data_IF_930167993605
#
_entry.id   IF_930167993605
#
_cell.length_a   1.000
_cell.length_b   1.000
_cell.length_c   1.000
_cell.angle_alpha   90.00
_cell.angle_beta   90.00
_cell.angle_gamma   90.00
#
_symmetry.space_group_name_H-M   'P 1'
#
loop_
_entity.id
_entity.type
_entity.pdbx_description
1 polymer ?
#
# COMPACT_ATOMS: atom_id res chain seq x y z
N UNK A 1 -28.08 12.53 71.11
CA UNK A 1 -28.90 12.58 69.88
C UNK A 1 -28.81 13.00 68.69
N UNK A 2 -28.31 13.03 67.85
CA UNK A 2 -28.02 14.22 66.81
C UNK A 2 -27.81 13.04 65.35
N UNK A 3 -29.31 13.15 64.25
CA UNK A 3 -29.48 11.85 63.29
C UNK A 3 -28.55 12.41 62.24
N UNK A 4 -28.29 11.72 61.71
CA UNK A 4 -27.25 11.42 60.58
C UNK A 4 -27.93 11.46 59.68
N UNK A 5 -27.76 12.76 58.60
CA UNK A 5 -28.71 12.77 57.50
C UNK A 5 -27.88 11.79 56.41
N UNK A 6 -28.37 11.24 54.91
CA UNK A 6 -27.96 10.39 54.56
C UNK A 6 -28.04 11.60 53.05
N UNK A 7 -26.56 10.65 52.47
CA UNK A 7 -26.39 11.45 51.17
C UNK A 7 -26.90 11.46 50.36
N UNK A 8 -27.11 13.04 49.49
CA UNK A 8 -28.36 13.50 48.69
C UNK A 8 -27.07 12.92 46.84
N UNK A 9 -27.88 12.09 46.40
CA UNK A 9 -27.69 11.62 45.14
C UNK A 9 -27.97 12.92 43.95
N UNK A 10 -26.95 13.26 43.37
CA UNK A 10 -27.05 13.97 41.75
C UNK A 10 -27.89 13.67 40.98
N UNK A 11 -28.85 14.59 40.45
CA UNK A 11 -29.72 14.35 39.66
C UNK A 11 -29.20 14.23 38.14
N UNK A 12 -29.47 13.21 37.22
CA UNK A 12 -29.38 12.65 35.90
C UNK A 12 -29.39 13.97 35.22
N UNK A 13 -28.70 14.27 34.23
CA UNK A 13 -28.77 15.48 33.13
C UNK A 13 -30.05 14.79 32.29
N UNK A 14 -30.74 15.94 31.96
CA UNK A 14 -31.89 15.44 31.20
C UNK A 14 -31.48 15.05 29.15
N UNK A 15 -31.76 14.27 28.88
CA UNK A 15 -31.85 14.51 27.47
C UNK A 15 -32.25 15.44 26.34
N UNK A 16 -31.32 16.32 25.44
CA UNK A 16 -31.30 17.21 24.74
C UNK A 16 -32.13 16.80 23.17
N UNK A 17 -33.16 17.07 22.46
CA UNK A 17 -33.89 16.86 20.95
C UNK A 17 -32.77 17.13 19.86
N UNK A 18 -32.51 15.87 19.57
CA UNK A 18 -32.04 16.60 18.07
C UNK A 18 -33.16 16.81 17.14
N UNK A 19 -32.81 17.74 16.18
CA UNK A 19 -33.81 17.91 15.06
C UNK A 19 -33.45 17.22 14.05
N UNK A 20 -34.53 16.73 13.13
CA UNK A 20 -34.44 16.02 12.16
C UNK A 20 -33.58 16.59 10.95
N UNK A 21 -32.52 15.66 10.27
CA UNK A 21 -32.16 16.14 9.49
C UNK A 21 -32.82 16.39 7.74
N UNK A 22 -32.83 17.28 7.51
CA UNK A 22 -33.13 17.55 5.89
C UNK A 22 -32.60 17.08 4.61
N UNK A 23 -33.03 16.05 4.12
CA UNK A 23 -32.42 15.41 2.91
C UNK A 23 -31.69 16.36 1.69
N UNK A 24 -31.18 16.07 1.05
CA UNK A 24 -30.17 16.94 -0.37
C UNK A 24 -31.30 17.21 -1.30
N UNK A 25 -31.70 18.17 -2.10
CA UNK A 25 -32.53 18.96 -3.20
C UNK A 25 -32.12 18.10 -4.24
N UNK A 26 -32.75 17.28 -5.14
CA UNK A 26 -32.74 16.74 -6.40
C UNK A 26 -32.03 17.48 -7.87
N UNK A 27 -30.90 16.81 -8.21
CA UNK A 27 -30.70 17.43 -9.56
C UNK A 27 -31.42 17.65 -10.55
N UNK A 28 -31.24 18.91 -11.27
CA UNK A 28 -31.88 19.10 -12.18
C UNK A 28 -31.75 18.65 -13.36
N UNK A 29 -33.03 18.07 -13.97
CA UNK A 29 -32.78 17.45 -15.32
C UNK A 29 -32.82 18.36 -16.93
N UNK A 30 -31.98 17.82 -17.80
CA UNK A 30 -31.40 18.92 -19.00
C UNK A 30 -32.26 18.08 -19.96
N UNK A 31 -33.54 18.75 -20.52
CA UNK A 31 -34.49 18.06 -21.38
C UNK A 31 -33.62 18.08 -22.62
N UNK A 32 -33.74 17.60 -23.13
CA UNK A 32 -33.27 17.02 -24.85
C UNK A 32 -34.08 18.21 -25.64
N UNK A 33 -33.73 19.21 -26.42
CA UNK A 33 -33.85 20.05 -27.89
C UNK A 33 -34.20 19.28 -29.17
N UNK A 34 -35.02 18.97 -29.17
CA UNK A 34 -35.36 18.87 -30.93
C UNK A 34 -35.56 19.72 -31.74
N UNK A 35 -35.40 19.87 -32.73
CA UNK A 35 -35.87 20.56 -34.11
C UNK A 35 -34.73 20.65 -34.65
N UNK A 36 -34.56 20.93 -36.27
CA UNK A 36 -35.90 20.78 -37.06
C UNK A 36 -35.03 20.79 -38.35
N UNK A 37 -36.16 19.84 -39.24
CA UNK A 37 -36.04 19.76 -40.57
C UNK A 37 -36.57 20.87 -41.27
N UNK A 38 -35.59 20.59 -42.86
CA UNK A 38 -36.57 21.00 -44.34
C UNK A 38 -35.11 21.13 -45.33
N UNK A 39 -35.14 21.35 -46.15
CA UNK A 39 -35.78 20.26 -47.14
C UNK A 39 -34.93 19.87 -48.48
N UNK A 40 -34.91 18.94 -49.14
CA UNK A 40 -35.37 18.16 -50.39
C UNK A 40 -34.70 19.17 -51.45
N UNK A 41 -33.95 18.66 -52.46
CA UNK A 41 -33.50 18.89 -53.95
C UNK A 41 -33.12 17.83 -54.79
N UNK A 42 -34.01 17.16 -54.80
CA UNK A 42 -34.31 15.77 -55.83
C UNK A 42 -33.62 16.01 -57.22
N UNK A 43 -32.78 15.64 -58.17
CA UNK A 43 -32.87 15.53 -59.17
C UNK A 43 -31.64 14.17 -59.88
N UNK A 44 -32.35 13.11 -60.40
CA UNK A 44 -31.41 11.64 -61.16
C UNK A 44 -30.93 11.96 -62.21
N UNK A 45 -29.92 11.17 -62.62
CA UNK A 45 -30.41 10.82 -64.04
C UNK A 45 -29.05 9.45 -63.85
N UNK A 46 -29.66 8.72 -64.61
CA UNK A 46 -28.54 7.56 -65.20
C UNK A 46 -27.22 6.97 -65.00
N UNK A 47 -27.74 5.52 -64.95
CA UNK A 47 -26.18 4.84 -64.83
C UNK A 47 -26.00 4.64 -66.45
N UNK A 48 -24.69 4.42 -67.01
CA UNK A 48 -23.65 3.70 -68.07
C UNK A 48 -23.08 2.94 -67.45
N UNK A 49 -22.73 1.75 -67.91
CA UNK A 49 -22.02 0.40 -67.82
C UNK A 49 -21.49 0.32 -69.02
N UNK A 50 -20.45 -0.34 -69.00
CA UNK A 50 -19.79 -0.84 -70.29
C UNK A 50 -19.08 0.34 -71.47
N UNK A 51 -17.85 0.02 -71.75
CA UNK A 51 -16.41 -0.68 -71.49
C UNK A 51 -15.20 -0.71 -72.59
N UNK A 52 -14.21 -0.61 -71.88
CA UNK A 52 -12.87 -0.55 -72.76
C UNK A 52 -12.80 0.57 -74.00
N UNK A 53 -11.93 1.25 -74.06
CA UNK A 53 -10.42 1.23 -74.61
C UNK A 53 -9.74 1.92 -74.19
N UNK A 54 -8.25 1.50 -73.88
CA UNK A 54 -6.80 2.33 -74.45
C UNK A 54 -6.32 3.37 -74.25
N UNK A 55 -5.18 3.84 -73.87
CA UNK A 55 -4.50 4.92 -73.66
C UNK A 55 -4.20 5.33 -72.43
N UNK A 56 -3.60 5.19 -71.91
CA UNK A 56 -1.90 5.19 -71.90
C UNK A 56 -1.23 6.31 -70.44
N UNK A 57 -0.82 5.46 -69.62
CA UNK A 57 0.33 6.59 -68.57
C UNK A 57 -0.60 7.10 -67.60
N UNK A 58 0.19 6.40 -66.40
CA UNK A 58 0.03 6.93 -64.92
C UNK A 58 0.54 6.06 -64.20
N UNK A 59 1.30 7.00 -63.12
CA UNK A 59 2.20 5.70 -62.29
C UNK A 59 1.36 4.50 -61.11
N UNK A 60 2.45 3.60 -61.56
CA UNK A 60 2.12 2.53 -60.38
C UNK A 60 2.75 2.74 -59.15
N UNK A 61 2.09 4.06 -58.04
CA UNK A 61 2.37 3.53 -56.31
C UNK A 61 2.07 2.73 -56.27
N UNK A 62 3.01 2.04 -55.95
CA UNK A 62 2.75 1.16 -54.93
C UNK A 62 2.46 1.20 -53.58
N UNK A 63 1.63 1.87 -53.24
CA UNK A 63 0.72 1.72 -52.23
C UNK A 63 0.51 0.67 -51.38
N UNK A 64 2.17 0.20 -50.65
CA UNK A 64 2.15 -0.36 -49.61
C UNK A 64 1.47 0.37 -48.76
N UNK A 65 0.55 -0.40 -47.63
CA UNK A 65 -0.51 0.02 -46.81
C UNK A 65 0.35 0.10 -45.49
N UNK A 66 1.26 1.17 -45.49
CA UNK A 66 2.00 1.70 -44.21
C UNK A 66 0.62 2.09 -43.61
N UNK A 67 0.34 0.84 -42.77
CA UNK A 67 -0.33 0.87 -41.22
C UNK A 67 0.30 2.04 -40.44
N UNK A 68 -0.26 3.76 -40.45
CA UNK A 68 0.48 3.95 -39.71
C UNK A 68 -0.18 3.48 -38.56
N UNK A 69 0.24 3.19 -37.54
CA UNK A 69 0.03 2.88 -36.07
C UNK A 69 0.86 4.30 -35.58
N UNK A 70 -0.88 4.75 -35.57
CA UNK A 70 -0.42 6.23 -34.70
C UNK A 70 -0.77 5.32 -33.06
N UNK A 71 0.30 4.95 -33.28
CA UNK A 71 0.35 4.49 -31.74
C UNK A 71 0.38 6.17 -30.91
N UNK A 72 -0.39 6.08 -30.09
CA UNK A 72 -0.08 7.31 -28.85
C UNK A 72 1.24 6.88 -27.99
N UNK A 73 2.22 7.66 -28.72
CA UNK A 73 3.34 7.66 -27.93
C UNK A 73 3.62 7.44 -26.33
N UNK A 74 3.14 6.11 -26.01
CA UNK A 74 2.96 5.48 -24.51
C UNK A 74 4.85 5.72 -23.60
N UNK A 75 4.90 6.66 -23.17
CA UNK A 75 6.07 6.48 -22.37
C UNK A 75 6.42 5.74 -22.12
N UNK A 76 7.83 5.16 -21.91
CA UNK A 76 7.84 3.48 -21.32
C UNK A 76 8.58 4.23 -19.77
N UNK A 77 7.85 3.40 -18.58
CA UNK A 77 8.64 3.62 -17.29
C UNK A 77 9.53 2.35 -16.76
N UNK A 78 10.67 2.75 -16.83
CA UNK A 78 11.33 1.71 -16.06
C UNK A 78 11.85 1.83 -14.58
N UNK A 79 11.85 0.48 -14.05
CA UNK A 79 12.22 0.40 -12.87
C UNK A 79 13.65 -0.62 -12.39
N UNK A 80 14.47 0.05 -12.25
CA UNK A 80 15.88 -0.36 -12.07
C UNK A 80 15.50 -0.74 -10.78
N UNK A 81 15.66 -2.29 -10.13
CA UNK A 81 16.26 -2.97 -8.48
C UNK A 81 17.01 -3.89 -8.32
N UNK A 82 17.77 -3.59 -7.74
CA UNK A 82 19.13 -4.40 -6.88
C UNK A 82 18.66 -5.61 -5.54
N UNK A 83 18.72 -6.57 -6.15
CA UNK A 83 18.48 -7.57 -5.08
C UNK A 83 19.46 -7.35 -3.82
N UNK A 84 18.84 -7.58 -2.43
CA UNK A 84 19.57 -7.84 -1.57
C UNK A 84 19.38 -8.84 -0.83
N UNK A 85 20.01 -9.82 -0.35
CA UNK A 85 20.10 -10.51 0.52
C UNK A 85 19.59 -10.75 2.18
N UNK A 86 18.63 -11.28 2.41
CA UNK A 86 18.20 -10.77 4.16
C UNK A 86 19.84 -11.48 4.71
N UNK A 87 20.15 -10.20 5.46
CA UNK A 87 20.93 -9.88 6.43
C UNK A 87 22.49 -9.67 5.85
N UNK A 88 22.25 -9.10 4.44
CA UNK A 88 23.20 -8.50 3.83
C UNK A 88 24.41 -9.68 3.08
N UNK A 89 23.60 -11.04 2.43
CA UNK A 89 24.49 -12.22 2.13
C UNK A 89 23.96 -11.35 0.35
N UNK A 90 25.01 -11.99 -0.48
CA UNK A 90 24.77 -11.79 -1.92
C UNK A 90 23.62 -12.91 -2.39
N UNK A 91 22.34 -12.50 -2.84
CA UNK A 91 21.58 -13.83 -3.23
C UNK A 91 22.44 -14.31 -4.26
N UNK A 92 21.65 -16.18 -4.40
CA UNK A 92 22.38 -16.84 -5.51
C UNK A 92 21.74 -16.89 -6.75
N UNK A 93 22.22 -16.87 -8.27
CA UNK A 93 22.08 -16.47 -9.04
C UNK A 93 20.32 -17.33 -9.08
N UNK A 94 20.25 -18.37 -8.94
CA UNK A 94 18.71 -18.88 -9.28
C UNK A 94 17.76 -18.34 -8.17
N UNK A 95 17.97 -18.17 -6.66
CA UNK A 95 16.90 -17.05 -6.50
C UNK A 95 17.06 -15.72 -7.31
N UNK A 96 17.69 -14.76 -7.83
CA UNK A 96 17.65 -14.19 -8.65
C UNK A 96 16.51 -14.23 -10.11
N UNK A 97 16.74 -15.69 -10.90
CA UNK A 97 15.81 -16.40 -11.58
C UNK A 97 14.59 -16.69 -11.57
N UNK A 98 14.32 -17.02 -9.93
CA UNK A 98 13.36 -17.19 -9.22
C UNK A 98 12.34 -15.83 -9.39
N UNK A 99 12.95 -14.67 -8.54
CA UNK A 99 12.62 -13.48 -8.36
C UNK A 99 12.34 -12.84 -9.64
N UNK A 100 12.91 -12.74 -11.02
CA UNK A 100 12.78 -12.34 -12.28
C UNK A 100 11.73 -13.10 -12.77
N UNK A 101 10.99 -14.37 -12.68
CA UNK A 101 9.67 -14.95 -13.33
C UNK A 101 8.64 -14.55 -12.32
N UNK A 102 8.76 -14.33 -11.30
CA UNK A 102 7.62 -14.19 -10.32
C UNK A 102 7.58 -12.90 -10.38
N UNK A 103 8.41 -11.76 -10.82
CA UNK A 103 8.70 -9.86 -11.12
C UNK A 103 7.63 -9.90 -12.51
N UNK A 104 7.79 -11.09 -13.10
CA UNK A 104 7.00 -11.04 -14.39
C UNK A 104 5.38 -11.61 -14.75
N UNK A 105 5.47 -12.62 -13.76
CA UNK A 105 4.06 -13.57 -13.71
C UNK A 105 3.32 -12.32 -12.95
N UNK A 106 3.81 -11.41 -11.93
CA UNK A 106 3.06 -10.24 -11.56
C UNK A 106 2.86 -9.02 -11.99
N UNK A 107 3.40 -8.99 -13.08
CA UNK A 107 3.30 -7.71 -14.30
C UNK A 107 2.43 -8.19 -14.86
N UNK A 108 2.16 -9.09 -15.35
CA UNK A 108 1.05 -9.59 -16.66
C UNK A 108 -0.13 -9.47 -15.75
N UNK A 109 -0.31 -10.16 -14.39
CA UNK A 109 -1.19 -10.55 -13.68
C UNK A 109 -1.86 -8.99 -12.96
N UNK A 110 -0.97 -7.80 -13.15
CA UNK A 110 -1.59 -6.63 -12.75
C UNK A 110 -2.56 -5.98 -14.25
N UNK A 111 -2.09 -6.79 -15.26
CA UNK A 111 -2.17 -6.12 -16.65
C UNK A 111 -1.71 -4.88 -17.02
N UNK A 112 -0.47 -4.98 -16.89
CA UNK A 112 0.86 -4.71 -17.48
C UNK A 112 0.55 -4.41 -18.88
N UNK A 113 0.56 -3.23 -19.48
CA UNK A 113 0.83 -3.19 -20.72
C UNK A 113 2.45 -3.35 -21.29
N UNK A 114 2.33 -3.89 -21.95
CA UNK A 114 4.28 -5.04 -22.57
C UNK A 114 5.22 -4.80 -21.28
N UNK A 115 4.73 -5.47 -20.54
CA UNK A 115 5.74 -5.95 -19.42
C UNK A 115 6.99 -6.91 -19.98
N UNK A 116 8.59 -5.78 -19.04
CA UNK A 116 9.33 -6.67 -19.91
C UNK A 116 10.23 -6.98 -18.65
N UNK A 117 10.46 -8.01 -17.94
CA UNK A 117 11.42 -8.16 -16.59
C UNK A 117 12.59 -9.11 -17.23
N UNK A 118 14.20 -8.37 -17.08
CA UNK A 118 15.09 -8.85 -17.70
C UNK A 118 16.01 -8.51 -16.76
N UNK A 119 16.99 -9.13 -16.01
CA UNK A 119 18.21 -9.46 -15.42
C UNK A 119 19.18 -8.45 -15.99
N UNK A 120 19.92 -7.60 -15.21
CA UNK A 120 20.95 -7.06 -16.03
C UNK A 120 22.13 -6.76 -14.74
N UNK A 121 23.15 -7.32 -15.06
CA UNK A 121 24.32 -8.23 -14.20
C UNK A 121 23.86 -9.07 -13.20
N UNK A 122 24.70 -9.41 -11.91
CA UNK A 122 24.85 -9.99 -10.96
C UNK A 122 23.47 -10.12 -10.26
N UNK A 123 23.01 -8.82 -10.16
CA UNK A 123 22.48 -8.66 -8.63
C UNK A 123 21.29 -7.24 -9.39
N UNK A 124 21.16 -7.22 -10.46
CA UNK A 124 20.13 -5.99 -10.68
C UNK A 124 18.86 -6.94 -12.04
N UNK A 125 18.01 -6.04 -11.36
CA UNK A 125 16.81 -6.68 -12.49
C UNK A 125 16.35 -5.13 -12.77
N UNK A 126 15.77 -5.56 -13.78
CA UNK A 126 15.01 -3.89 -14.67
C UNK A 126 13.86 -4.38 -15.26
N UNK A 127 12.98 -3.65 -14.68
CA UNK A 127 11.50 -4.21 -15.44
C UNK A 127 10.72 -2.71 -16.28
N UNK A 128 10.30 -3.06 -17.38
CA UNK A 128 10.27 -2.00 -18.31
C UNK A 128 8.98 -2.38 -18.37
N UNK A 129 7.86 -1.14 -18.28
CA UNK A 129 6.96 -1.13 -18.89
C UNK A 129 6.21 -0.24 -19.87
N UNK A 130 5.18 -0.27 -20.93
CA UNK A 130 4.18 0.94 -21.78
C UNK A 130 3.27 1.61 -21.14
N UNK A 131 3.65 2.14 -19.97
CA UNK A 131 3.05 3.00 -19.64
C UNK A 131 3.45 4.31 -18.41
N UNK A 132 2.94 5.72 -18.96
CA UNK A 132 3.01 6.96 -18.35
C UNK A 132 2.10 6.46 -16.82
N UNK A 133 3.02 7.51 -15.64
CA UNK A 133 2.42 7.20 -14.67
C UNK A 133 1.70 6.14 -13.96
N UNK A 134 2.38 5.32 -14.15
CA UNK A 134 2.28 3.83 -12.77
C UNK A 134 3.01 3.90 -12.04
N UNK A 135 3.79 4.41 -11.33
CA UNK A 135 5.05 4.67 -10.11
C UNK A 135 4.34 3.56 -9.17
N UNK A 136 2.90 3.74 -8.45
CA UNK A 136 2.59 3.17 -7.89
C UNK A 136 2.48 1.68 -7.82
N UNK A 137 1.81 1.49 -8.87
CA UNK A 137 1.62 -0.20 -9.16
C UNK A 137 3.14 -0.98 -9.61
N UNK A 138 4.03 0.10 -10.07
CA UNK A 138 5.11 -0.64 -10.64
C UNK A 138 6.47 -0.68 -8.89
N UNK A 139 5.59 0.41 -8.10
CA UNK A 139 6.58 0.01 -7.06
C UNK A 139 5.83 -1.37 -5.76
N UNK A 140 4.43 -1.62 -5.80
CA UNK A 140 3.73 -2.62 -5.60
C UNK A 140 4.17 -4.02 -6.50
N UNK A 141 4.43 -4.04 -7.85
CA UNK A 141 5.15 -4.67 -8.16
C UNK A 141 6.13 -5.47 -7.88
N UNK A 142 7.59 -4.65 -7.49
CA UNK A 142 8.91 -4.78 -6.97
C UNK A 142 8.87 -4.95 -5.46
N UNK A 143 7.57 -5.11 -4.51
CA UNK A 143 7.29 -5.35 -3.29
C UNK A 143 7.31 -6.70 -3.40
N UNK A 144 7.94 -7.16 -1.66
CA UNK A 144 8.59 -8.42 -1.51
C UNK A 144 7.26 -9.44 -1.75
N UNK A 145 6.08 -8.85 -0.94
CA UNK A 145 4.73 -9.44 -1.07
C UNK A 145 4.88 -10.16 0.32
N UNK A 146 5.71 -9.98 1.57
CA UNK A 146 5.57 -10.26 3.05
C UNK A 146 4.02 -9.82 3.17
N UNK A 147 3.41 -11.10 3.51
CA UNK A 147 2.00 -10.60 3.92
C UNK A 147 2.06 -11.18 5.31
N UNK A 148 1.72 -10.81 5.94
CA UNK A 148 1.43 -10.85 7.96
C UNK A 148 -0.30 -10.59 8.63
N UNK A 149 -0.68 -11.32 9.29
CA UNK A 149 -1.70 -10.95 10.16
C UNK A 149 -1.52 -10.85 11.24
N UNK A 150 -1.47 -9.73 11.76
CA UNK A 150 -1.12 -9.12 13.47
C UNK A 150 -2.29 -8.85 14.02
N UNK A 151 -2.31 -8.84 15.46
CA UNK A 151 -2.89 -8.28 16.27
C UNK A 151 -2.65 -6.49 16.07
N UNK A 152 -3.55 -6.13 16.23
CA UNK A 152 -3.08 -4.39 16.82
C UNK A 152 -2.86 -4.72 18.59
N UNK A 153 -1.80 -4.67 18.93
CA UNK A 153 -1.76 -3.49 20.33
C UNK A 153 -2.44 -2.83 20.89
N UNK A 154 -1.62 -1.67 19.82
CA UNK A 154 -2.39 -0.43 20.66
C UNK A 154 -2.07 0.50 19.46
N UNK A 155 -3.19 1.94 19.40
CA UNK A 155 -3.05 2.72 18.06
C UNK A 155 -3.20 4.19 18.95
N UNK A 156 -2.06 4.73 17.72
CA UNK A 156 -2.13 6.34 18.22
C UNK A 156 -2.40 7.14 17.19
N UNK A 157 -3.23 8.03 16.96
CA UNK A 157 -2.93 9.13 15.90
C UNK A 157 -1.69 9.92 16.15
N UNK A 158 -1.25 9.90 14.98
CA UNK A 158 -0.21 10.76 14.79
C UNK A 158 -0.66 12.16 14.63
N UNK A 159 0.19 13.48 15.32
CA UNK A 159 -0.41 14.54 14.74
C UNK A 159 -0.29 14.98 12.94
N UNK A 160 -1.14 15.78 12.57
CA UNK A 160 -0.51 16.12 11.51
C UNK A 160 0.89 17.13 11.40
N UNK A 161 1.75 16.35 10.70
CA UNK A 161 3.47 16.67 10.27
C UNK A 161 3.05 18.18 10.16
N UNK A 162 3.20 19.02 11.03
CA UNK A 162 3.16 20.75 11.06
C UNK A 162 4.49 21.62 11.11
N UNK A 163 4.79 21.03 9.73
CA UNK A 163 6.33 21.72 9.84
C UNK A 163 7.64 21.10 9.13
N UNK A 164 7.47 19.80 8.57
CA UNK A 164 8.26 19.66 7.38
C UNK A 164 7.98 19.48 6.35
N UNK A 165 8.55 21.08 5.57
CA UNK A 165 7.82 21.44 4.38
C UNK A 165 9.20 20.65 3.53
N UNK A 166 9.90 20.08 3.93
CA UNK A 166 10.81 18.99 3.14
C UNK A 166 10.04 17.96 1.67
N UNK A 167 10.17 18.11 0.73
CA UNK A 167 10.18 17.63 -0.75
C UNK A 167 10.95 16.15 -0.02
N UNK A 168 10.07 15.02 -0.05
CA UNK A 168 10.77 13.64 -0.14
C UNK A 168 11.60 13.25 -1.09
N UNK A 169 12.69 13.85 -0.89
CA UNK A 169 14.11 13.52 -1.81
C UNK A 169 14.37 11.70 -1.29
N UNK A 170 14.14 11.32 -2.67
CA UNK A 170 14.70 10.00 -1.83
C UNK A 170 15.93 10.29 -0.96
N UNK A 171 16.38 9.76 -0.13
CA UNK A 171 17.71 9.47 0.24
C UNK A 171 18.50 9.14 -0.58
N UNK A 172 19.76 9.34 -0.80
CA UNK A 172 20.95 9.24 -1.37
C UNK A 172 20.99 7.46 -0.81
N UNK A 173 20.93 6.70 -1.83
CA UNK A 173 21.93 5.40 -1.68
C UNK A 173 23.07 5.51 -0.52
N UNK A 174 22.32 4.64 1.06
CA UNK A 174 23.85 4.56 1.92
C UNK A 174 25.01 3.44 1.48
N UNK A 175 25.65 3.91 0.73
CA UNK A 175 26.64 3.28 0.60
C UNK A 175 27.52 2.48 1.74
N UNK A 176 26.92 3.02 2.98
CA UNK A 176 27.82 2.51 4.12
C UNK A 176 27.29 1.15 4.50
N UNK A 177 27.66 0.18 5.56
CA UNK A 177 26.55 -0.77 6.03
C UNK A 177 25.62 0.04 6.78
N UNK A 178 24.84 -0.86 7.36
CA UNK A 178 23.47 -0.79 7.69
C UNK A 178 23.65 0.13 9.09
N UNK A 179 23.44 0.76 9.57
CA UNK A 179 23.23 1.15 11.14
C UNK A 179 23.10 0.32 12.16
N UNK A 180 23.77 -0.03 13.48
CA UNK A 180 23.44 -0.86 14.21
C UNK A 180 22.48 -0.24 15.43
N UNK A 181 21.75 -0.82 16.11
CA UNK A 181 21.04 -0.40 17.36
C UNK A 181 22.09 0.64 18.12
N UNK A 182 23.80 0.01 18.33
CA UNK A 182 24.06 0.29 19.48
C UNK A 182 24.75 1.82 18.84
N UNK A 183 24.92 2.20 17.59
CA UNK A 183 25.40 3.68 17.22
C UNK A 183 23.97 4.42 17.07
N UNK A 184 23.04 3.86 16.55
CA UNK A 184 21.70 4.70 17.28
C UNK A 184 21.57 5.07 18.29
N UNK A 185 21.58 4.00 19.37
CA UNK A 185 21.71 4.71 20.86
C UNK A 185 22.77 5.85 21.50
N UNK A 186 23.81 5.43 20.64
CA UNK A 186 25.19 6.40 21.14
C UNK A 186 24.54 7.57 20.61
N UNK A 187 23.94 8.02 18.87
CA UNK A 187 23.29 9.08 18.23
C UNK A 187 22.36 9.80 19.40
N UNK A 188 21.68 9.15 19.55
CA UNK A 188 20.20 9.67 21.03
C UNK A 188 20.63 9.72 22.19
N UNK A 189 22.16 9.56 22.52
CA UNK A 189 22.24 9.84 24.26
C UNK A 189 20.90 9.11 25.20
N UNK A 190 21.05 10.27 26.16
CA UNK A 190 19.71 10.27 27.11
C UNK A 190 18.19 10.45 26.75
N UNK A 191 18.12 10.65 25.34
CA UNK A 191 17.13 10.79 25.01
C UNK A 191 16.42 9.32 24.97
N UNK A 192 17.11 8.03 24.29
CA UNK A 192 16.75 6.71 23.95
C UNK A 192 16.63 6.14 25.34
N UNK A 193 17.05 6.43 26.94
CA UNK A 193 16.11 5.88 27.82
C UNK A 193 15.30 6.51 28.18
N UNK A 194 14.66 7.49 27.99
CA UNK A 194 13.27 8.20 28.15
C UNK A 194 12.68 7.70 27.51
N UNK A 195 12.97 7.67 25.86
CA UNK A 195 12.23 6.89 24.85
C UNK A 195 11.42 5.20 25.17
N UNK A 196 12.71 4.51 25.58
CA UNK A 196 12.63 3.17 26.55
C UNK A 196 11.55 2.89 27.40
N UNK A 197 11.82 4.16 28.29
CA UNK A 197 10.53 3.76 29.48
C UNK A 197 9.28 4.55 29.16
N UNK A 198 8.51 5.30 27.68
CA UNK A 198 7.98 5.30 27.50
C UNK A 198 7.24 4.09 26.69
N UNK A 199 8.09 3.22 26.08
CA UNK A 199 8.15 2.47 25.14
C UNK A 199 7.40 0.99 26.26
N UNK A 200 8.12 1.08 27.35
CA UNK A 200 7.53 0.05 28.52
C UNK A 200 6.04 0.43 28.82
N UNK A 201 5.55 1.37 29.32
CA UNK A 201 4.49 1.74 29.24
C UNK A 201 3.25 1.61 28.60
N UNK A 202 3.54 1.97 27.20
CA UNK A 202 2.82 1.97 26.14
C UNK A 202 1.95 3.36 26.26
N UNK A 203 2.52 4.33 26.95
CA UNK A 203 1.87 5.54 27.08
C UNK A 203 1.13 6.52 25.67
N UNK A 204 0.21 6.66 25.69
CA UNK A 204 -0.54 7.83 24.69
C UNK A 204 0.45 9.07 24.69
N UNK A 205 1.11 8.84 23.42
CA UNK A 205 2.37 10.26 23.16
C UNK A 205 1.61 11.88 23.97
N UNK A 206 0.83 12.03 24.14
CA UNK A 206 -0.85 13.23 24.73
C UNK A 206 0.25 13.13 25.53
N UNK A 207 0.59 12.14 26.65
CA UNK A 207 1.04 12.03 27.95
C UNK A 207 2.93 12.44 27.74
N UNK A 208 3.48 12.30 26.44
CA UNK A 208 4.71 13.11 26.68
C UNK A 208 4.42 14.25 26.44
N UNK A 209 4.14 15.04 27.97
CA UNK A 209 4.05 16.50 27.25
C UNK A 209 5.29 17.54 27.08
N UNK A 210 5.08 18.71 26.92
CA UNK A 210 5.98 18.98 25.83
C UNK A 210 7.78 19.49 26.42
N UNK A 211 7.58 19.27 27.64
CA UNK A 211 9.17 19.20 28.01
C UNK A 211 9.54 17.73 27.67
N UNK A 212 9.02 16.53 27.27
CA UNK A 212 9.42 15.12 26.72
C UNK A 212 9.88 15.69 25.61
N UNK A 213 9.10 16.39 24.75
CA UNK A 213 8.84 16.71 23.16
C UNK A 213 10.32 16.81 22.85
N UNK A 214 10.74 18.10 23.82
CA UNK A 214 12.47 18.43 23.51
C UNK A 214 13.04 17.63 23.85
N UNK A 215 12.89 16.35 24.60
CA UNK A 215 13.69 15.17 24.84
C UNK A 215 14.38 14.53 23.95
N UNK A 216 12.65 14.21 23.46
CA UNK A 216 12.86 13.35 22.28
C UNK A 216 13.10 14.11 20.93
N UNK A 217 13.25 15.25 20.49
CA UNK A 217 13.59 15.84 19.17
C UNK A 217 14.53 14.90 18.58
N UNK A 218 15.38 14.48 19.47
CA UNK A 218 17.04 13.61 18.00
C UNK A 218 16.44 12.91 17.76
N UNK A 219 15.06 12.47 17.85
CA UNK A 219 14.52 11.19 17.10
C UNK A 219 13.92 12.20 15.46
N UNK A 220 13.51 13.19 15.69
CA UNK A 220 12.89 13.48 14.59
C UNK A 220 13.88 13.67 13.40
N UNK A 221 15.11 13.37 13.28
CA UNK A 221 16.37 13.56 12.54
C UNK A 221 17.06 12.48 12.18
N UNK A 222 16.45 11.04 12.97
CA UNK A 222 17.38 10.03 12.32
C UNK A 222 16.63 9.93 10.90
N UNK A 223 17.84 9.25 10.43
CA UNK A 223 17.89 8.24 8.94
C UNK A 223 16.77 7.42 9.10
N UNK A 224 15.61 7.04 8.25
CA UNK A 224 15.01 5.79 8.32
C UNK A 224 15.66 4.46 7.77
N UNK A 225 16.42 4.60 7.48
CA UNK A 225 17.67 3.18 7.81
C UNK A 225 18.04 3.43 9.57
N UNK A 226 18.37 4.18 10.40
CA UNK A 226 18.53 4.61 11.74
C UNK A 226 16.91 4.19 12.43
N UNK A 227 15.98 4.48 12.03
CA UNK A 227 14.45 4.28 12.87
C UNK A 227 14.23 3.16 12.28
N UNK A 228 14.83 2.47 11.75
CA UNK A 228 14.43 0.60 11.03
C UNK A 228 14.87 -0.35 11.86
N UNK A 229 16.41 0.00 12.66
CA UNK A 229 16.67 -0.81 13.82
C UNK A 229 16.00 -0.78 15.29
N UNK A 230 15.54 0.63 15.58
CA UNK A 230 15.13 0.92 16.49
C UNK A 230 13.95 -0.32 16.81
N UNK A 231 13.53 -0.55 18.22
CA UNK A 231 12.57 -1.68 18.96
C UNK A 231 11.34 -1.36 18.63
N UNK A 232 10.46 -1.81 18.22
CA UNK A 232 9.24 -1.70 17.77
C UNK A 232 8.32 -0.61 19.01
N UNK A 233 8.10 -0.98 19.89
CA UNK A 233 7.84 -0.34 20.98
C UNK A 233 8.25 1.45 21.13
N UNK A 234 9.25 1.31 20.63
CA UNK A 234 10.40 2.83 20.48
C UNK A 234 9.79 3.37 19.72
N UNK A 235 9.83 2.80 18.11
CA UNK A 235 8.96 3.24 17.06
C UNK A 235 7.93 3.97 17.05
N UNK A 236 6.94 3.03 17.91
CA UNK A 236 4.94 3.80 18.18
C UNK A 236 5.56 4.43 18.79
N UNK A 237 6.09 4.26 20.40
CA UNK A 237 6.13 5.03 21.71
C UNK A 237 6.77 6.48 21.65
N UNK A 238 7.44 7.00 20.97
CA UNK A 238 8.03 8.28 20.13
C UNK A 238 7.03 9.00 19.31
N UNK A 239 6.57 10.43 19.96
CA UNK A 239 5.77 11.21 19.00
C UNK A 239 6.47 11.73 17.90
N UNK A 240 7.94 12.11 18.05
CA UNK A 240 8.48 12.44 16.87
C UNK A 240 8.83 11.14 15.97
N UNK A 241 9.15 10.55 16.12
CA UNK A 241 8.83 8.77 14.92
C UNK A 241 7.94 9.26 14.23
N UNK A 242 7.67 9.89 12.92
CA UNK A 242 6.53 9.97 12.00
C UNK A 242 6.17 9.03 11.23
N UNK A 243 4.94 9.07 10.80
CA UNK A 243 4.85 7.81 9.71
C UNK A 243 5.59 8.21 8.57
N UNK A 244 6.26 9.30 7.81
CA UNK A 244 6.71 9.29 7.40
C UNK A 244 8.18 8.41 7.24
N UNK A 245 8.49 8.78 8.08
CA UNK A 245 9.62 7.83 8.95
C UNK A 245 9.77 6.93 8.38
N UNK A 246 9.05 5.94 9.53
CA UNK A 246 8.51 4.72 9.22
C UNK A 246 8.04 3.96 8.19
N UNK A 247 7.27 4.71 7.00
CA UNK A 247 6.74 4.21 5.79
C UNK A 247 8.42 4.55 4.64
N UNK A 248 9.24 4.97 4.77
CA UNK A 248 10.82 5.39 4.34
C UNK A 248 11.09 4.33 4.63
N UNK A 249 11.33 3.51 5.82
CA UNK A 249 12.38 2.39 6.08
C UNK A 249 13.04 1.78 4.86
N UNK A 250 13.94 1.34 4.95
CA UNK A 250 14.37 0.07 3.58
C UNK A 250 13.00 -1.21 3.73
N UNK A 251 13.10 -1.37 2.31
CA UNK A 251 12.69 -2.63 2.58
C UNK A 251 13.14 -4.00 3.31
N UNK A 252 14.58 -4.28 3.87
CA UNK A 252 15.05 -5.10 4.10
C UNK A 252 15.23 -5.34 5.55
N UNK A 253 14.12 -4.39 6.35
CA UNK A 253 14.16 -3.76 7.64
C UNK A 253 12.52 -4.15 7.98
N UNK A 254 12.20 -4.90 7.43
CA UNK A 254 10.89 -5.44 8.13
C UNK A 254 10.99 -6.26 8.75
N UNK A 255 10.17 -5.50 9.84
CA UNK A 255 10.02 -6.57 11.31
C UNK A 255 10.03 -8.08 11.25
N UNK A 256 10.14 -8.96 11.92
CA UNK A 256 10.42 -10.10 12.02
C UNK A 256 9.09 -10.64 12.26
N UNK A 257 9.02 -12.18 12.07
CA UNK A 257 7.32 -12.70 11.99
C UNK A 257 7.09 -12.45 13.41
N UNK A 258 8.31 -13.54 14.66
CA UNK A 258 8.09 -13.34 16.09
C UNK A 258 8.24 -12.13 16.68
N UNK A 259 8.87 -11.20 15.94
CA UNK A 259 8.57 -9.78 16.60
C UNK A 259 7.28 -9.04 16.38
N UNK A 260 7.28 -7.72 17.49
CA UNK A 260 6.32 -7.06 17.38
C UNK A 260 6.85 -5.78 16.26
N UNK A 261 6.07 -5.18 15.89
CA UNK A 261 5.80 -4.35 15.02
C UNK A 261 5.20 -2.86 14.73
N UNK A 262 6.17 -2.05 14.60
CA UNK A 262 5.26 -0.67 14.39
C UNK A 262 5.35 -0.02 13.10
N UNK A 263 4.08 0.05 12.55
CA UNK A 263 3.64 0.52 11.22
C UNK A 263 2.79 1.78 11.06
N UNK A 264 2.29 2.21 9.96
CA UNK A 264 1.29 3.17 9.52
C UNK A 264 0.68 2.68 8.90
N UNK A 265 -0.68 2.92 8.50
CA UNK A 265 -1.45 2.86 7.33
C UNK A 265 -0.73 4.11 6.51
N UNK A 266 -0.51 3.63 4.80
CA UNK A 266 -0.38 4.30 3.86
C UNK A 266 -1.28 5.35 3.17
N UNK A 267 -2.65 4.88 3.18
CA UNK A 267 -3.62 5.45 3.16
C UNK A 267 -3.92 6.58 3.91
N UNK A 268 -3.63 6.21 4.94
CA UNK A 268 -3.99 6.93 6.15
C UNK A 268 -3.00 7.40 7.30
N UNK A 269 -2.29 7.57 6.70
CA UNK A 269 -0.57 8.21 7.85
C UNK A 269 -0.56 8.46 9.06
N UNK A 270 -2.41 8.93 8.93
CA UNK A 270 -2.51 9.23 10.64
C UNK A 270 -2.48 8.72 11.66
N UNK A 271 -2.76 7.37 11.42
CA UNK A 271 -2.70 6.13 12.75
C UNK A 271 -1.15 5.51 12.73
N UNK A 272 -0.67 5.61 13.32
CA UNK A 272 0.75 4.40 14.42
C UNK A 272 0.57 3.27 14.90
N UNK A 273 0.47 2.36 14.48
CA UNK A 273 -0.01 1.08 14.97
C UNK A 273 1.44 0.36 16.07
N UNK A 274 0.90 -0.32 17.23
CA UNK A 274 1.60 -1.39 17.47
C UNK A 274 1.48 -2.59 17.03
N UNK A 275 1.84 -3.75 16.94
CA UNK A 275 1.14 -4.86 16.19
C UNK A 275 2.07 -5.58 16.73
N UNK A 276 1.45 -6.78 17.37
CA UNK A 276 1.69 -8.17 17.92
C UNK A 276 2.94 -9.02 16.96
N UNK A 277 3.47 -9.97 17.66
CA UNK A 277 3.73 -11.34 16.05
C UNK A 277 3.20 -11.28 15.64
N UNK A 278 3.29 -11.78 13.85
CA UNK A 278 2.70 -12.11 13.21
C UNK A 278 1.85 -14.13 13.63
N UNK A 279 0.75 -13.95 13.41
CA UNK A 279 -0.21 -15.06 13.78
C UNK A 279 -0.55 -15.66 12.66
N UNK A 280 -0.12 -15.68 11.67
CA UNK A 280 -0.51 -16.27 10.06
C UNK A 280 -0.03 -15.24 9.20
N UNK A 281 0.64 -15.97 7.98
CA UNK A 281 1.61 -15.37 6.42
C UNK A 281 0.61 -15.85 5.55
N UNK A 282 1.24 -14.95 4.57
CA UNK A 282 0.97 -15.87 3.14
C UNK A 282 1.25 -16.77 2.81
N UNK A 283 1.81 -18.07 3.35
CA UNK A 283 1.94 -19.10 3.29
C UNK A 283 0.95 -20.00 3.98
N UNK A 284 -0.05 -19.03 4.64
CA UNK A 284 -1.16 -19.65 4.88
C UNK A 284 -2.41 -19.89 4.24
N UNK A 285 -2.63 -18.91 3.13
CA UNK A 285 -3.36 -18.29 2.04
C UNK A 285 -3.31 -20.12 1.44
N UNK A 286 -4.35 -20.15 0.33
CA UNK A 286 -4.55 -20.81 -0.42
C UNK A 286 -4.97 -20.17 -1.78
N UNK A 287 -5.33 -18.92 -1.67
CA UNK A 287 -6.45 -18.05 -2.82
C UNK A 287 -6.16 -17.23 -2.47
N UNK A 288 -5.87 -15.71 -3.28
CA UNK A 288 -6.10 -14.83 -3.41
C UNK A 288 -6.61 -14.15 -4.64
N UNK A 289 -7.95 -13.73 -4.64
CA UNK A 289 -8.62 -12.92 -5.37
C UNK A 289 -9.22 -11.44 -5.58
N UNK A 290 -8.49 -10.53 -6.84
CA UNK A 290 -9.33 -9.45 -6.74
C UNK A 290 -10.51 -9.73 -7.11
N UNK A 291 -11.80 -9.42 -6.75
CA UNK A 291 -13.25 -8.91 -7.06
C UNK A 291 -13.46 -7.19 -7.12
N UNK A 292 -14.56 -6.93 -7.84
CA UNK A 292 -15.38 -5.76 -7.80
C UNK A 292 -16.21 -5.95 -7.07
N UNK A 293 -16.84 -5.06 -6.19
CA UNK A 293 -17.92 -5.65 -4.99
C UNK A 293 -18.56 -4.54 -5.56
N UNK A 294 -20.04 -4.92 -5.08
CA UNK A 294 -21.78 -4.83 -5.58
C UNK A 294 -21.48 -2.46 -5.73
N UNK A 295 -20.35 -2.20 -5.03
CA UNK A 295 -20.58 -0.16 -4.88
C UNK A 295 -19.57 0.26 -5.94
N UNK A 296 -18.80 -0.75 -6.45
CA UNK A 296 -17.33 -0.42 -7.17
C UNK A 296 -16.16 -0.36 -7.00
N UNK A 297 -15.93 -0.86 -5.43
CA UNK A 297 -14.49 -1.30 -4.72
C UNK A 297 -13.91 -2.60 -5.05
N UNK A 298 -12.92 -1.87 -5.51
CA UNK A 298 -11.84 -3.16 -5.43
C UNK A 298 -11.30 -3.61 -3.91
N UNK A 299 -11.76 -5.06 -3.76
CA UNK A 299 -11.39 -6.03 -2.76
C UNK A 299 -10.52 -7.03 -3.20
N UNK A 300 -9.84 -7.43 -1.96
CA UNK A 300 -9.28 -8.54 -2.04
C UNK A 300 -9.58 -10.04 -1.27
N UNK A 301 -10.17 -10.83 -2.02
CA UNK A 301 -10.86 -12.05 -1.35
C UNK A 301 -9.95 -12.91 -1.00
N UNK A 302 -9.99 -13.38 0.11
CA UNK A 302 -8.62 -14.65 0.34
C UNK A 302 -9.48 -15.55 0.92
N UNK A 303 -8.85 -16.89 0.88
CA UNK A 303 -9.40 -18.80 1.39
C UNK A 303 -8.09 -18.89 1.67
N UNK A 304 -8.40 -19.71 2.83
CA UNK A 304 -6.87 -20.17 3.81
C UNK A 304 -6.52 -21.59 3.58
N UNK A 305 -5.27 -22.29 3.25
CA UNK A 305 -4.82 -23.30 3.63
C UNK A 305 -5.77 -24.02 5.01
N UNK A 306 -6.10 -25.35 4.95
CA UNK A 306 -6.42 -25.79 6.33
C UNK A 306 -6.26 -26.04 7.59
N UNK A 307 -4.85 -25.55 7.84
CA UNK A 307 -3.95 -25.38 8.78
C UNK A 307 -3.57 -23.70 9.16
N UNK A 308 -4.07 -23.01 7.55
CA UNK A 308 -4.11 -21.19 7.88
C UNK A 308 -5.58 -20.89 8.54
N UNK A 309 -6.73 -22.39 7.66
CA UNK A 309 -7.84 -21.55 8.66
C UNK A 309 -8.52 -21.66 10.07
N UNK A 310 -7.84 -22.70 10.29
CA UNK A 310 -7.67 -23.06 11.84
C UNK A 310 -7.41 -22.22 13.04
N UNK A 311 -6.04 -21.12 12.62
CA UNK A 311 -4.92 -20.52 13.17
C UNK A 311 -5.77 -18.91 12.84
N UNK A 312 -7.04 -19.02 11.55
CA UNK A 312 -7.09 -17.92 11.27
C UNK A 312 -8.60 -17.59 12.34
N UNK A 313 -9.35 -18.43 12.26
CA UNK A 313 -10.26 -18.82 13.70
C UNK A 313 -9.54 -18.67 14.56
N UNK A 314 -8.65 -19.15 15.00
CA UNK A 314 -8.28 -18.80 16.64
C UNK A 314 -7.55 -17.19 16.55
N UNK A 315 -6.98 -16.78 15.69
CA UNK A 315 -6.66 -15.49 15.95
C UNK A 315 -7.94 -14.25 16.27
N UNK A 316 -8.60 -14.88 15.51
CA UNK A 316 -9.86 -13.61 15.46
C UNK A 316 -10.75 -13.75 16.20
N UNK A 317 -11.04 -15.33 17.35
CA UNK A 317 -11.52 -15.07 18.41
C UNK A 317 -10.66 -15.00 19.49
N UNK A 318 -9.13 -14.76 19.72
CA UNK A 318 -8.82 -13.84 20.14
C UNK A 318 -8.64 -12.69 20.26
N UNK A 319 -8.85 -11.92 19.16
CA UNK A 319 -8.72 -10.20 18.63
C UNK A 319 -10.68 -10.33 18.95
N UNK A 320 -11.11 -10.66 18.38
CA UNK A 320 -13.16 -10.19 19.00
C UNK A 320 -12.82 -10.11 20.42
N UNK A 321 -12.34 -10.94 21.34
CA UNK A 321 -12.76 -10.29 22.94
C UNK A 321 -11.43 -9.04 23.07
N UNK A 322 -10.55 -8.74 22.27
CA UNK A 322 -9.52 -7.76 23.01
C UNK A 322 -8.52 -8.16 23.88
N UNK A 323 -8.44 -9.45 24.09
CA UNK A 323 -7.51 -10.41 24.77
C UNK A 323 -5.76 -9.87 24.31
N UNK A 324 -5.09 -9.04 24.81
CA UNK A 324 -3.58 -8.91 24.41
C UNK A 324 -3.28 -7.81 23.67
N UNK A 325 -4.82 -7.02 23.46
CA UNK A 325 -4.76 -5.63 22.56
C UNK A 325 -5.80 -5.06 22.45
N UNK A 326 -6.29 -4.77 21.40
CA UNK A 326 -7.39 -4.60 21.00
C UNK A 326 -8.18 -5.22 19.92
N UNK A 327 -9.84 -4.86 19.98
CA UNK A 327 -9.94 -5.64 18.78
C UNK A 327 -9.91 -5.32 17.31
N UNK A 328 -9.03 -4.96 16.91
CA UNK A 328 -8.44 -4.59 15.63
C UNK A 328 -7.16 -5.54 14.87
N UNK A 329 -7.25 -6.12 13.60
CA UNK A 329 -6.32 -7.16 13.11
C UNK A 329 -5.90 -6.11 11.96
N UNK A 330 -4.38 -6.05 12.18
CA UNK A 330 -3.71 -5.85 10.83
C UNK A 330 -3.15 -6.65 9.80
N UNK A 331 -3.67 -5.99 8.86
CA UNK A 331 -3.35 -6.74 7.04
C UNK A 331 -1.46 -6.04 7.45
N UNK A 332 -0.85 -6.63 7.18
CA UNK A 332 0.52 -6.05 6.86
C UNK A 332 0.95 -6.35 5.32
N UNK A 333 1.49 -5.64 4.79
CA UNK A 333 2.35 -5.82 3.77
C UNK A 333 3.19 -5.12 3.27
N UNK A 334 4.35 -5.99 3.63
CA UNK A 334 6.29 -5.12 3.70
C UNK A 334 6.40 -4.36 4.84
N UNK A 335 6.12 -4.62 5.96
CA UNK A 335 5.70 -3.96 7.24
C UNK A 335 5.13 -2.07 7.08
N UNK A 336 4.18 -2.38 5.83
CA UNK A 336 3.05 -1.44 5.66
C UNK A 336 1.17 -1.78 6.30
N UNK A 337 0.65 -1.00 7.18
CA UNK A 337 -0.44 -1.68 7.18
C UNK A 337 -1.11 -1.19 6.07
N UNK A 338 -2.67 -2.25 5.58
CA UNK A 338 -2.83 -2.40 4.40
C UNK A 338 -4.24 -2.56 4.86
N UNK A 339 -4.59 -2.64 5.86
CA UNK A 339 -6.34 -2.36 6.73
C UNK A 339 -6.06 -2.77 7.87
N UNK A 340 -7.06 -2.09 8.85
CA UNK A 340 -6.47 -2.57 10.30
C UNK A 340 -8.44 -2.54 10.82
N UNK A 341 -9.04 -3.67 9.96
CA UNK A 341 -10.47 -3.47 10.48
C UNK A 341 -11.03 -4.13 12.42
N UNK A 342 -11.89 -3.78 12.66
CA UNK A 342 -12.41 -4.04 14.01
C UNK A 342 -12.77 -5.46 13.27
N UNK A 343 -12.33 -6.75 14.47
CA UNK A 343 -13.28 -8.01 14.51
C UNK A 343 -14.33 -7.66 15.80
N UNK A 344 -15.28 -8.19 15.14
CA UNK A 344 -16.80 -7.95 15.43
C UNK A 344 -17.27 -10.06 16.56
N UNK A 345 -16.81 -10.44 15.44
CA UNK A 345 -17.00 -12.09 15.15
C UNK A 345 -16.04 -12.86 14.81
N UNK A 346 -16.23 -14.38 15.41
CA UNK A 346 -15.28 -15.39 15.20
C UNK A 346 -15.60 -15.28 13.78
N UNK A 347 -14.35 -15.44 12.89
CA UNK A 347 -14.55 -15.74 10.92
C UNK A 347 -13.60 -17.14 11.00
N UNK A 348 -14.53 -17.92 10.49
CA UNK A 348 -14.45 -19.59 10.19
C UNK A 348 -14.70 -19.64 8.39
N UNK A 349 -14.39 -18.65 7.72
CA UNK A 349 -14.19 -18.82 6.30
C UNK A 349 -13.47 -17.63 5.80
N UNK A 350 -13.63 -17.53 4.03
CA UNK A 350 -13.05 -16.72 3.70
C UNK A 350 -12.82 -15.46 3.71
N UNK A 351 -12.26 -14.64 3.75
CA UNK A 351 -11.97 -13.43 4.37
C UNK A 351 -11.73 -12.30 2.91
N UNK A 352 -12.29 -10.84 3.49
CA UNK A 352 -12.15 -9.64 2.29
C UNK A 352 -11.35 -8.40 3.11
N UNK A 353 -9.94 -8.62 2.45
CA UNK A 353 -9.12 -7.00 2.84
C UNK A 353 -10.23 -5.94 1.26
N UNK A 354 -10.23 -5.19 2.24
CA UNK A 354 -10.43 -3.67 1.77
C UNK A 354 -9.39 -2.55 2.18
N UNK A 355 -9.18 -1.23 0.81
CA UNK A 355 -8.46 -0.46 1.76
C UNK A 355 -8.60 0.65 0.00
N UNK A 356 -9.72 0.73 -0.34
CA UNK A 356 -9.86 1.59 -1.43
C UNK A 356 -8.86 1.23 -2.50
N UNK A 357 -8.73 -0.31 -3.23
CA UNK A 357 -7.59 -0.47 -4.07
C UNK A 357 -8.46 0.18 -5.38
N UNK A 358 -7.41 0.46 -7.02
CA UNK A 358 -7.92 0.42 -7.51
C UNK A 358 -7.82 -0.98 -8.34
N UNK A 359 -8.16 -1.26 -9.97
CA UNK A 359 -8.07 -2.66 -10.20
C UNK A 359 -7.29 -3.07 -10.70
N UNK A 360 -6.07 -2.89 -11.22
CA UNK A 360 -4.48 -2.95 -11.10
C UNK A 360 -4.02 -3.33 -9.93
N UNK A 361 -4.24 -2.35 -8.76
CA UNK A 361 -3.65 -2.45 -7.73
C UNK A 361 -4.04 -3.60 -6.65
N UNK A 362 -5.23 -3.84 -7.23
CA UNK A 362 -5.94 -5.37 -6.29
C UNK A 362 -5.39 -6.35 -6.95
N UNK A 363 -5.41 -6.37 -8.12
CA UNK A 363 -4.41 -7.76 -8.99
C UNK A 363 -3.28 -7.82 -8.86
N UNK A 364 -2.53 -6.86 -8.50
CA UNK A 364 -1.26 -6.72 -8.49
C UNK A 364 -0.54 -7.25 -7.28
N UNK A 365 -1.91 -6.85 -5.66
CA UNK A 365 -1.84 -7.19 -4.58
C UNK A 365 -2.23 -9.03 -4.67
N UNK A 366 -3.17 -9.47 -5.23
CA UNK A 366 -3.88 -10.39 -5.06
C UNK A 366 -2.78 -11.80 -6.11
N UNK A 367 -1.84 -11.23 -6.93
CA UNK A 367 -1.05 -12.21 -7.29
C UNK A 367 -0.15 -12.13 -6.62
N UNK A 368 0.27 -11.07 -6.27
CA UNK A 368 1.64 -10.89 -5.11
C UNK A 368 1.13 -11.85 -3.87
N UNK A 369 0.31 -11.82 -3.19
CA UNK A 369 -0.50 -12.71 -2.11
C UNK A 369 -0.69 -14.64 -2.68
N UNK A 370 -0.74 -14.71 -3.56
CA UNK A 370 -0.90 -15.51 -4.16
C UNK A 370 0.71 -16.66 -4.83
N UNK A 371 1.47 -15.60 -5.15
CA UNK A 371 2.85 -16.44 -5.34
C UNK A 371 3.73 -16.47 -4.28
N UNK A 372 3.50 -15.77 -3.54
CA UNK A 372 4.24 -15.67 -2.22
C UNK A 372 5.21 -14.68 -2.52
N UNK A 373 6.23 -14.64 -0.78
CA UNK A 373 6.85 -13.19 -0.88
C UNK A 373 8.15 -13.56 -1.96
N UNK A 374 8.91 -12.91 -2.19
CA UNK A 374 10.12 -12.57 -3.12
C UNK A 374 10.86 -13.53 -2.48
N UNK A 375 12.07 -14.29 -2.95
CA UNK A 375 13.15 -15.01 -2.70
C UNK A 375 14.10 -14.33 -2.00
N UNK A 376 13.93 -12.94 -2.83
CA UNK A 376 14.99 -11.95 -2.48
C UNK A 376 13.89 -10.32 -2.23
N UNK A 377 15.13 -9.50 -1.72
CA UNK A 377 14.33 -8.37 -1.16
C UNK A 377 15.01 -7.47 -2.08
N UNK A 378 14.10 -6.64 -2.97
CA UNK A 378 14.43 -5.53 -3.98
C UNK A 378 14.35 -4.52 -3.60
N UNK A 379 15.72 -3.18 -3.81
CA UNK A 379 15.77 -1.95 -2.81
C UNK A 379 15.48 -1.77 -4.57
N UNK A 380 15.21 -0.71 -4.78
CA UNK A 380 15.01 0.49 -6.06
C UNK A 380 16.14 1.20 -6.19
N UNK A 381 16.88 0.72 -7.10
CA UNK A 381 17.83 1.92 -7.70
C UNK A 381 17.92 2.80 -8.32
N UNK A 382 16.86 2.91 -9.22
CA UNK A 382 16.55 4.06 -10.31
C UNK A 382 15.26 3.90 -10.68
N UNK A 383 14.51 4.88 -10.94
CA UNK A 383 13.22 4.79 -11.51
C UNK A 383 12.88 5.82 -12.71
N UNK A 384 12.93 5.83 -13.73
CA UNK A 384 13.03 6.18 -15.22
C UNK A 384 11.60 6.77 -15.98
N UNK A 385 11.10 7.45 -15.82
CA UNK A 385 10.08 8.14 -17.18
C UNK A 385 10.48 8.34 -18.03
N UNK A 386 10.54 7.85 -19.11
CA UNK A 386 10.87 8.18 -20.97
C UNK A 386 9.30 8.74 -21.80
N UNK A 387 9.19 10.22 -21.23
CA UNK A 387 8.41 10.60 -22.36
C UNK A 387 8.79 10.84 -23.29
N UNK A 388 8.71 9.78 -24.25
CA UNK A 388 8.94 9.56 -25.68
C UNK A 388 9.25 10.56 -26.79
#
# INVERSE_FOLDING_TARGET
MEPHQPPTVPAAPQAVPVPPFAGPPPAPQTGSARGVRRPVVLAAIAGGLALLLCCGGTAVVAFVGRERIFGDPRGSTTITVEAVGRGGTVPDAAALERTRRMLADRAEAAGLDDPSVTRSGDRRIVVRVSAANQDESLRALVAVGELRFRQVIATIATPPATGATGTPSSPPPETGPPPTLEQVIAKLGPAYEVAQSFARSLSPPEQAGALTTHVLAPFAVLSPAEVAVLPAEVRYAVPTVTCTQLLARPAEAADAADQRSAACDRSSPSNKYLLAPASLSGEDIKEATASLESYGDWVIRLSFLPAGQQRWTELTRTVSTGTGGTNQLAIVVDGVVVSAPTVQDVLTGDTQISGGFTQAGARALASQLRSGALPVVLRIVDLASDPD
#
